data_IF_410067264689
#
_entry.id   IF_410067264689
#
_cell.length_a   1.000
_cell.length_b   1.000
_cell.length_c   1.000
_cell.angle_alpha   90.00
_cell.angle_beta   90.00
_cell.angle_gamma   90.00
#
_symmetry.space_group_name_H-M   'P 1'
#
loop_
_entity.id
_entity.type
_entity.pdbx_description
1 polymer ?
#
# COMPACT_ATOMS: atom_id res chain seq x y z
N UNK A 1 12.25 14.22 13.99
CA UNK A 1 12.93 14.41 12.68
C UNK A 1 13.30 15.53 12.24
N UNK A 2 14.50 15.49 11.44
CA UNK A 2 14.82 16.43 11.20
C UNK A 2 14.65 17.04 9.75
N UNK A 3 13.50 18.19 9.42
CA UNK A 3 12.57 18.30 8.57
C UNK A 3 13.69 18.88 7.20
N UNK A 4 14.70 19.24 7.65
CA UNK A 4 15.18 19.93 6.38
C UNK A 4 16.04 18.55 5.62
N UNK A 5 16.98 17.91 6.59
CA UNK A 5 16.87 16.41 6.36
C UNK A 5 15.66 15.72 5.23
N UNK A 6 15.17 15.79 5.75
CA UNK A 6 13.91 14.86 4.84
C UNK A 6 13.40 15.32 3.36
N UNK A 7 13.82 16.66 3.67
CA UNK A 7 13.42 17.66 2.40
C UNK A 7 14.69 17.60 1.35
N UNK A 8 15.79 17.33 2.13
CA UNK A 8 16.79 17.02 1.21
C UNK A 8 16.94 15.67 0.58
N UNK A 9 16.89 14.74 1.45
CA UNK A 9 16.77 13.24 0.57
C UNK A 9 15.78 13.01 -0.24
N UNK A 10 13.89 13.80 0.01
CA UNK A 10 13.19 13.92 -1.22
C UNK A 10 13.24 14.43 -1.80
N UNK A 11 14.04 15.55 -2.19
CA UNK A 11 14.50 16.07 -3.51
C UNK A 11 15.80 15.14 -4.74
N UNK A 12 16.55 14.62 -3.70
CA UNK A 12 17.74 13.72 -4.11
C UNK A 12 16.99 12.78 -4.98
N UNK A 13 15.94 11.99 -4.07
CA UNK A 13 14.68 10.95 -5.17
C UNK A 13 14.26 11.51 -6.22
N UNK A 14 13.60 13.01 -6.07
CA UNK A 14 12.93 12.83 -7.04
C UNK A 14 13.88 13.21 -8.65
N UNK A 15 15.02 14.17 -7.87
CA UNK A 15 15.75 14.42 -9.12
C UNK A 15 16.06 12.68 -10.03
N UNK A 16 16.81 11.68 -8.84
CA UNK A 16 16.99 10.37 -9.53
C UNK A 16 16.11 9.73 -10.03
N UNK A 17 14.91 9.86 -9.99
CA UNK A 17 13.87 9.36 -10.61
C UNK A 17 13.00 10.04 -11.92
N UNK A 18 13.18 11.36 -12.21
CA UNK A 18 13.13 11.74 -13.07
C UNK A 18 14.46 11.54 -14.30
N UNK A 19 15.48 11.85 -13.59
CA UNK A 19 16.91 11.15 -14.31
C UNK A 19 16.89 9.74 -15.11
N UNK A 20 16.06 9.14 -14.50
CA UNK A 20 15.99 7.61 -14.95
C UNK A 20 14.88 7.97 -16.17
N UNK A 21 13.61 8.02 -15.96
CA UNK A 21 12.23 8.17 -16.96
C UNK A 21 13.39 9.26 -18.42
N UNK A 22 13.93 10.30 -18.08
CA UNK A 22 14.42 10.71 -19.31
C UNK A 22 15.12 9.36 -20.41
N UNK A 23 15.40 8.07 -19.13
CA UNK A 23 16.80 7.44 -20.07
C UNK A 23 15.94 5.99 -20.79
N UNK A 24 14.03 5.99 -20.20
CA UNK A 24 12.86 4.95 -20.88
C UNK A 24 12.14 5.78 -21.98
N UNK A 25 12.51 5.26 -23.05
CA UNK A 25 11.80 5.54 -24.35
C UNK A 25 10.77 4.96 -24.30
N UNK A 26 9.15 6.08 -24.03
CA UNK A 26 7.72 5.67 -24.10
C UNK A 26 7.63 4.38 -25.53
N UNK A 27 8.35 4.63 -26.45
CA UNK A 27 8.83 4.04 -27.85
C UNK A 27 8.59 2.41 -27.21
N UNK A 28 9.39 1.91 -26.04
CA UNK A 28 10.11 0.45 -26.27
C UNK A 28 9.30 -0.30 -25.11
N UNK A 29 8.26 0.65 -24.46
CA UNK A 29 7.35 -0.17 -23.46
C UNK A 29 6.19 -0.63 -24.23
N UNK A 30 6.09 -2.06 -23.76
CA UNK A 30 5.16 -2.91 -25.03
C UNK A 30 3.74 -2.66 -23.98
N UNK A 31 3.45 -1.94 -23.30
CA UNK A 31 2.37 -1.64 -22.04
C UNK A 31 2.21 -0.56 -22.50
N UNK A 32 2.20 0.24 -23.62
CA UNK A 32 1.69 1.94 -23.56
C UNK A 32 0.40 1.99 -24.24
N UNK A 33 -0.10 0.65 -24.75
CA UNK A 33 -1.67 0.59 -25.31
C UNK A 33 -2.38 0.63 -23.29
N UNK A 34 -3.14 1.50 -23.45
CA UNK A 34 -3.66 1.24 -22.17
C UNK A 34 -4.95 0.06 -21.98
N UNK A 35 -4.72 -1.33 -23.01
CA UNK A 35 -5.51 -2.51 -23.29
C UNK A 35 -4.90 -3.44 -22.29
N UNK A 36 -3.53 -3.86 -22.28
CA UNK A 36 -2.63 -4.75 -21.42
C UNK A 36 -3.37 -4.53 -20.36
N UNK A 37 -3.95 -3.74 -19.40
CA UNK A 37 -4.66 -3.50 -17.68
C UNK A 37 -5.21 -3.59 -17.62
N UNK A 38 -6.28 -3.31 -19.03
CA UNK A 38 -7.70 -3.39 -18.75
C UNK A 38 -8.53 -5.05 -19.07
N UNK A 39 -7.49 -5.47 -19.61
CA UNK A 39 -8.25 -6.81 -20.19
C UNK A 39 -8.62 -8.13 -19.17
N UNK A 40 -8.31 -8.06 -18.04
CA UNK A 40 -8.24 -8.78 -16.71
C UNK A 40 -8.92 -8.37 -15.06
N UNK A 41 -9.79 -7.31 -15.36
CA UNK A 41 -10.22 -6.50 -14.41
C UNK A 41 -11.73 -7.98 -13.91
N UNK A 42 -11.52 -9.02 -14.05
CA UNK A 42 -12.81 -9.90 -13.51
C UNK A 42 -12.56 -10.30 -12.21
N UNK A 43 -13.03 -9.34 -11.27
CA UNK A 43 -12.37 -8.90 -10.17
C UNK A 43 -13.38 -9.40 -8.98
N UNK A 44 -14.77 -9.85 -9.63
CA UNK A 44 -15.94 -9.83 -8.47
C UNK A 44 -15.58 -10.76 -7.97
N UNK A 45 -15.71 -10.54 -6.40
CA UNK A 45 -16.04 -11.60 -5.79
C UNK A 45 -17.18 -11.95 -5.25
N UNK A 46 -17.55 -13.27 -4.77
CA UNK A 46 -18.63 -13.74 -4.68
C UNK A 46 -18.94 -13.57 -3.26
N UNK A 47 -20.38 -12.56 -2.57
CA UNK A 47 -20.28 -12.41 -1.52
C UNK A 47 -20.48 -14.06 -0.31
N UNK A 48 -19.43 -14.36 -0.01
CA UNK A 48 -19.99 -15.59 0.97
C UNK A 48 -20.60 -15.29 2.59
N UNK A 49 -21.15 -16.31 3.48
CA UNK A 49 -21.56 -15.77 4.65
C UNK A 49 -21.16 -14.71 5.53
N UNK A 50 -20.28 -13.98 5.30
CA UNK A 50 -19.25 -13.31 5.52
C UNK A 50 -19.17 -13.42 7.12
N UNK A 51 -19.74 -14.22 8.53
CA UNK A 51 -19.76 -14.40 9.46
C UNK A 51 -19.12 -14.72 10.61
N UNK A 52 -18.37 -16.12 9.87
CA UNK A 52 -17.10 -17.18 9.86
C UNK A 52 -15.73 -16.73 10.03
N UNK A 53 -15.32 -16.12 11.07
CA UNK A 53 -13.62 -15.60 10.98
C UNK A 53 -13.20 -16.80 11.23
N UNK A 54 -11.89 -17.26 10.24
CA UNK A 54 -10.71 -18.46 10.40
C UNK A 54 -10.73 -17.93 12.12
N UNK A 55 -10.67 -18.94 13.05
CA UNK A 55 -10.14 -18.88 14.68
C UNK A 55 -8.89 -18.51 14.07
N UNK A 56 -7.84 -18.98 13.43
CA UNK A 56 -6.16 -18.68 13.17
C UNK A 56 -6.19 -17.46 12.63
N UNK A 57 -6.79 -16.91 11.95
CA UNK A 57 -6.69 -15.69 11.36
C UNK A 57 -6.91 -14.73 12.47
N UNK A 58 -7.97 -14.76 13.43
CA UNK A 58 -7.95 -14.10 14.71
C UNK A 58 -6.96 -14.15 15.68
N UNK A 59 -6.44 -15.43 15.83
CA UNK A 59 -5.55 -15.35 16.89
C UNK A 59 -4.20 -14.74 16.03
N UNK A 60 -3.82 -14.87 14.87
CA UNK A 60 -2.89 -14.25 13.82
C UNK A 60 -2.55 -12.68 14.00
N UNK A 61 -3.88 -12.31 13.80
CA UNK A 61 -4.32 -11.05 13.78
C UNK A 61 -3.93 -9.93 14.79
N UNK A 62 -4.29 -10.74 16.14
CA UNK A 62 -3.68 -9.99 17.54
C UNK A 62 -2.65 -9.91 18.07
N UNK A 63 -2.28 -11.64 17.60
CA UNK A 63 -0.47 -11.85 18.03
C UNK A 63 0.17 -10.69 16.96
N UNK A 64 0.02 -10.07 16.12
CA UNK A 64 0.67 -9.46 15.19
C UNK A 64 0.64 -7.96 15.45
N UNK A 65 -0.12 -7.52 16.53
CA UNK A 65 -0.75 -6.00 16.80
C UNK A 65 0.17 -5.38 17.95
N UNK A 66 0.54 -4.19 17.63
CA UNK A 66 1.43 -3.38 18.66
C UNK A 66 1.11 -3.73 20.00
N UNK A 67 -0.23 -3.21 20.17
CA UNK A 67 -0.65 -3.33 21.53
C UNK A 67 -2.25 -3.89 21.60
N UNK A 68 -2.37 -4.67 22.65
CA UNK A 68 -3.54 -5.52 22.41
C UNK A 68 -4.36 -5.25 24.06
N UNK A 69 -5.88 -5.37 24.46
CA UNK A 69 -6.55 -5.98 25.37
C UNK A 69 -7.36 -6.62 24.96
N UNK A 70 -7.17 -8.02 25.10
CA UNK A 70 -8.40 -8.66 25.13
C UNK A 70 -8.49 -9.00 23.79
N UNK A 71 -9.95 -9.02 23.25
CA UNK A 71 -10.20 -9.14 21.76
C UNK A 71 -10.03 -7.33 20.79
N UNK A 72 -9.53 -6.55 21.54
CA UNK A 72 -9.02 -4.79 21.09
C UNK A 72 -7.88 -4.58 20.44
N UNK A 73 -7.63 -4.39 19.40
CA UNK A 73 -6.64 -3.34 19.27
C UNK A 73 -6.52 -1.90 19.84
N UNK A 74 -5.51 -1.52 20.60
CA UNK A 74 -5.48 -0.23 21.58
C UNK A 74 -4.58 0.41 21.11
N UNK A 75 -5.48 1.92 19.79
CA UNK A 75 -4.92 2.87 19.51
C UNK A 75 -5.01 4.33 20.54
N UNK A 76 -3.86 5.14 20.12
CA UNK A 76 -3.89 6.80 20.48
C UNK A 76 -5.51 7.05 19.70
N UNK A 77 -5.74 7.85 20.88
CA UNK A 77 -7.17 8.72 20.24
C UNK A 77 -6.20 9.76 19.66
N UNK A 78 -6.19 9.94 18.26
CA UNK A 78 -5.53 11.47 17.51
C UNK A 78 -6.59 12.04 17.06
N UNK A 79 -7.25 13.58 17.42
CA UNK A 79 -7.82 14.37 16.97
C UNK A 79 -7.36 14.77 15.14
N UNK A 80 -7.97 14.94 14.59
CA UNK A 80 -7.42 15.32 12.94
C UNK A 80 -7.26 17.07 13.62
N UNK A 81 -6.14 17.22 13.31
CA UNK A 81 -5.99 18.42 13.84
C UNK A 81 -5.47 19.29 11.98
#
# INVERSE_FOLDING_TARGET
MDRSRVEAEAKKLLEKFGAALKQVSVDSWKGASGEEMASEIEGVREEGEGNEADPEFRKLFFANAPKVDGEFIVAEKKKWQ
#
